data_IF_228667827043
#
_entry.id   IF_228667827043
#
_cell.length_a   1.000
_cell.length_b   1.000
_cell.length_c   1.000
_cell.angle_alpha   90.00
_cell.angle_beta   90.00
_cell.angle_gamma   90.00
#
_symmetry.space_group_name_H-M   'P 1'
#
loop_
_entity.id
_entity.type
_entity.pdbx_description
1 polymer ?
#
# COMPACT_ATOMS: atom_id res chain seq x y z
N UNK A 1 23.29 -59.68 4.08
CA UNK A 1 23.67 -58.04 3.37
C UNK A 1 22.64 -58.10 2.07
N UNK A 2 22.22 -59.20 1.41
CA UNK A 2 20.75 -58.51 0.38
C UNK A 2 19.66 -57.82 0.93
N UNK A 3 19.19 -58.13 1.84
CA UNK A 3 18.01 -57.18 2.74
C UNK A 3 18.15 -56.26 3.42
N UNK A 4 19.47 -56.01 3.88
CA UNK A 4 19.59 -54.45 4.29
C UNK A 4 19.94 -53.24 2.81
N UNK A 5 19.85 -53.68 1.69
CA UNK A 5 19.79 -52.99 0.64
C UNK A 5 18.46 -52.70 0.63
N UNK A 6 17.53 -53.63 0.55
CA UNK A 6 16.63 -53.54 -0.07
C UNK A 6 15.20 -52.96 0.93
N UNK A 7 16.22 -52.74 2.09
CA UNK A 7 14.66 -51.66 3.22
C UNK A 7 15.68 -50.41 2.91
N UNK A 8 16.87 -50.24 2.68
CA UNK A 8 17.76 -48.90 2.61
C UNK A 8 17.54 -48.30 1.36
N UNK A 9 17.14 -48.61 -0.36
CA UNK A 9 16.30 -48.28 -1.22
C UNK A 9 14.75 -47.88 -1.04
N UNK A 10 13.74 -48.45 -0.10
CA UNK A 10 12.58 -47.95 0.35
C UNK A 10 12.47 -47.14 1.16
N UNK A 11 13.27 -46.53 2.18
CA UNK A 11 13.02 -45.81 2.65
C UNK A 11 13.66 -44.54 2.18
N UNK A 12 14.64 -44.48 1.07
CA UNK A 12 15.03 -43.26 0.04
C UNK A 12 13.83 -43.33 -0.64
N UNK A 13 13.40 -43.85 -1.29
CA UNK A 13 12.31 -43.54 -2.09
C UNK A 13 11.14 -42.82 -1.70
N UNK A 14 10.76 -43.31 -0.45
CA UNK A 14 9.30 -42.81 0.61
C UNK A 14 9.64 -40.97 0.97
N UNK A 15 11.22 -41.20 1.41
CA UNK A 15 11.58 -39.68 1.47
C UNK A 15 11.66 -39.01 0.39
N UNK A 16 12.19 -38.75 -1.13
CA UNK A 16 12.11 -38.72 -1.75
C UNK A 16 10.86 -38.19 -2.33
N UNK A 17 9.29 -39.40 -2.47
CA UNK A 17 8.27 -38.91 -2.48
C UNK A 17 7.67 -37.89 -1.89
N UNK A 18 8.00 -37.27 -0.55
CA UNK A 18 7.34 -36.76 0.78
C UNK A 18 8.02 -35.71 0.17
N UNK A 19 9.59 -35.73 -0.20
CA UNK A 19 10.02 -33.64 -0.61
C UNK A 19 9.48 -33.34 -1.47
N UNK A 20 9.18 -34.37 -2.89
CA UNK A 20 8.63 -33.91 -3.95
C UNK A 20 7.49 -33.39 -3.93
N UNK A 21 6.42 -34.22 -2.88
CA UNK A 21 5.28 -32.94 -2.68
C UNK A 21 5.08 -31.65 -2.18
N UNK A 22 5.90 -31.99 -1.01
CA UNK A 22 5.89 -30.80 -0.07
C UNK A 22 6.77 -29.43 -1.08
N UNK A 23 7.60 -29.83 -1.77
CA UNK A 23 8.21 -28.36 -2.86
C UNK A 23 7.38 -28.03 -3.64
N UNK A 24 6.46 -29.19 -4.00
CA UNK A 24 5.53 -28.75 -5.45
C UNK A 24 4.25 -27.44 -4.43
N UNK A 25 3.44 -28.18 -3.11
CA UNK A 25 2.82 -27.11 -2.70
C UNK A 25 3.46 -25.55 -2.46
N UNK A 26 4.66 -25.61 -1.51
CA UNK A 26 5.73 -24.74 -1.46
C UNK A 26 5.84 -23.69 -2.90
N UNK A 27 6.08 -24.29 -4.23
CA UNK A 27 6.27 -23.61 -5.03
C UNK A 27 4.87 -23.08 -5.78
N UNK A 28 3.37 -23.98 -5.37
CA UNK A 28 2.07 -23.27 -5.37
C UNK A 28 1.91 -22.45 -4.41
N UNK A 29 2.36 -21.82 -3.09
CA UNK A 29 1.96 -21.12 -2.25
C UNK A 29 3.03 -19.48 -2.65
N UNK A 30 4.27 -19.94 -3.30
CA UNK A 30 4.87 -18.99 -3.45
C UNK A 30 4.72 -18.24 -4.87
N UNK A 31 3.76 -19.12 -5.85
CA UNK A 31 3.17 -18.47 -7.08
C UNK A 31 2.08 -17.85 -6.21
N UNK A 32 1.18 -17.86 -5.50
CA UNK A 32 0.40 -17.36 -5.61
C UNK A 32 0.64 -16.18 -4.33
N UNK A 33 1.53 -15.90 -3.48
CA UNK A 33 1.80 -14.57 -2.83
C UNK A 33 2.67 -14.20 -3.42
N UNK A 34 3.60 -14.34 -4.55
CA UNK A 34 4.53 -13.86 -5.26
C UNK A 34 3.53 -12.74 -6.46
N UNK A 35 2.22 -13.29 -7.09
CA UNK A 35 0.60 -12.81 -7.36
C UNK A 35 0.47 -11.68 -6.80
N UNK A 36 0.17 -12.27 -5.28
CA UNK A 36 -0.42 -10.81 -4.15
C UNK A 36 0.23 -9.71 -3.89
N UNK A 37 1.50 -9.93 -3.86
CA UNK A 37 3.10 -9.33 -3.56
C UNK A 37 2.77 -8.29 -4.58
N UNK A 38 2.58 -8.61 -5.58
CA UNK A 38 2.80 -7.86 -7.28
C UNK A 38 1.42 -7.07 -7.16
N UNK A 39 0.33 -7.21 -6.87
CA UNK A 39 -1.37 -6.70 -6.92
C UNK A 39 -0.87 -5.58 -5.74
N UNK A 40 -0.65 -5.85 -4.45
CA UNK A 40 -0.45 -4.85 -3.41
C UNK A 40 1.55 -4.01 -3.90
N UNK A 41 1.92 -4.23 -4.67
CA UNK A 41 2.52 -3.51 -4.90
C UNK A 41 2.08 -1.96 -6.03
N UNK A 42 1.18 -2.80 -7.00
CA UNK A 42 1.00 -1.77 -7.95
C UNK A 42 -0.22 -0.67 -7.22
N UNK A 43 -1.08 -1.48 -6.15
CA UNK A 43 -2.11 -0.39 -5.16
C UNK A 43 -1.02 0.82 -4.81
N UNK A 44 -0.20 -0.35 -3.54
CA UNK A 44 1.08 0.73 -2.93
C UNK A 44 1.44 1.93 -4.21
N UNK A 45 1.49 1.63 -5.41
CA UNK A 45 2.04 2.94 -6.01
C UNK A 45 0.79 3.81 -7.13
N UNK A 46 -0.54 3.22 -7.27
CA UNK A 46 -1.16 4.05 -6.98
C UNK A 46 -1.63 5.04 -6.34
N UNK A 47 -1.96 4.37 -4.49
CA UNK A 47 -2.18 5.54 -3.64
C UNK A 47 -0.92 6.33 -3.17
N UNK A 48 0.17 5.86 -3.79
CA UNK A 48 1.86 6.93 -3.70
C UNK A 48 1.18 8.07 -4.42
N UNK A 49 0.38 8.16 -5.69
CA UNK A 49 -0.28 8.95 -6.35
C UNK A 49 -0.46 9.85 -6.21
N UNK A 50 -1.73 9.37 -5.45
CA UNK A 50 -3.31 10.17 -5.25
C UNK A 50 -2.27 10.92 -4.06
N UNK A 51 -1.88 10.43 -3.12
CA UNK A 51 -0.89 11.00 -1.54
C UNK A 51 -0.74 12.07 -2.49
N UNK A 52 0.25 11.80 -3.40
CA UNK A 52 1.12 13.28 -3.70
C UNK A 52 0.19 14.44 -4.36
N UNK A 53 -0.64 14.15 -5.13
CA UNK A 53 -1.77 14.76 -5.66
C UNK A 53 -2.66 15.62 -4.63
N UNK A 54 -3.08 14.54 -3.70
CA UNK A 54 -4.13 15.34 -2.18
C UNK A 54 -3.01 16.29 -1.69
N UNK A 55 -1.60 15.84 -2.05
CA UNK A 55 -0.77 17.35 -0.98
C UNK A 55 -0.78 18.43 -1.51
N UNK A 56 -0.40 18.10 -3.22
CA UNK A 56 -0.03 19.29 -4.19
C UNK A 56 -1.63 20.32 -3.78
N UNK A 57 -3.11 19.79 -3.97
CA UNK A 57 -4.16 20.59 -3.69
C UNK A 57 -4.42 21.04 -2.49
N UNK A 58 -3.71 20.49 -1.39
CA UNK A 58 -3.80 21.13 -0.05
C UNK A 58 -2.98 22.32 -0.05
N UNK A 59 -1.53 22.67 -0.70
CA UNK A 59 -0.67 23.82 -0.83
C UNK A 59 -1.72 24.72 -1.54
N UNK A 60 -2.09 24.10 -2.72
CA UNK A 60 -2.76 25.59 -3.78
C UNK A 60 -4.22 25.77 -2.95
N UNK A 61 -4.82 25.28 -2.19
CA UNK A 61 -5.77 25.83 -1.49
C UNK A 61 -5.54 26.64 -0.57
N UNK A 62 -4.35 25.67 0.09
CA UNK A 62 -3.93 26.91 1.54
C UNK A 62 -3.57 28.44 0.91
N UNK A 63 -2.84 28.05 -0.51
CA UNK A 63 -2.16 29.30 -0.82
C UNK A 63 -3.51 30.49 -1.30
N UNK A 64 -4.50 29.79 -2.43
CA UNK A 64 -5.63 30.27 -2.17
C UNK A 64 -6.27 31.19 -1.37
N UNK A 65 -6.64 30.77 0.25
CA UNK A 65 -7.02 31.00 1.31
C UNK A 65 -6.27 32.03 1.88
N UNK A 66 -4.64 31.69 1.40
CA UNK A 66 -4.25 33.62 2.31
C UNK A 66 -4.00 34.52 1.29
N UNK A 67 -4.42 34.39 -0.68
CA UNK A 67 -4.39 35.23 -1.79
C UNK A 67 -5.98 35.80 -1.15
N UNK A 68 -6.89 35.17 -0.92
CA UNK A 68 -8.31 35.71 -0.86
C UNK A 68 -8.46 36.36 0.36
N UNK A 69 -7.73 36.05 1.69
CA UNK A 69 -7.65 36.80 2.79
C UNK A 69 -7.10 38.00 2.59
N UNK A 70 -5.48 38.32 2.03
CA UNK A 70 -5.40 39.42 2.05
C UNK A 70 -5.83 40.62 0.87
N UNK A 71 -6.46 39.69 -0.33
CA UNK A 71 -7.07 40.50 -1.21
C UNK A 71 -8.54 41.60 -0.17
N UNK A 72 -9.20 40.68 0.66
CA UNK A 72 -10.49 40.80 1.24
C UNK A 72 -9.97 42.19 2.26
N UNK A 73 -8.72 42.53 2.58
CA UNK A 73 -8.15 43.08 3.35
C UNK A 73 -7.86 44.81 2.79
N UNK A 74 -8.11 44.52 1.31
CA UNK A 74 -7.32 45.54 0.82
C UNK A 74 -8.63 46.18 -0.10
N UNK A 75 -9.63 45.45 0.06
CA UNK A 75 -11.18 46.00 -0.80
C UNK A 75 -12.19 46.59 -0.19
N UNK A 76 -12.39 47.88 -0.46
CA UNK A 76 -13.72 48.64 0.14
C UNK A 76 -14.94 47.99 -0.27
N UNK A 77 -15.31 46.85 0.21
CA UNK A 77 -16.41 45.98 0.47
C UNK A 77 -17.69 46.59 0.87
N UNK A 78 -18.98 47.10 0.46
CA UNK A 78 -20.40 47.13 0.89
C UNK A 78 -20.26 45.97 1.73
N UNK A 79 -21.08 45.86 2.62
CA UNK A 79 -22.08 44.70 3.37
C UNK A 79 -22.26 43.81 3.00
N UNK A 80 -23.49 43.91 1.82
CA UNK A 80 -23.68 42.63 1.17
C UNK A 80 -22.47 41.83 0.52
N UNK A 81 -21.44 42.78 0.10
CA UNK A 81 -20.24 41.95 -0.72
C UNK A 81 -19.27 41.23 0.31
N UNK A 82 -19.17 41.83 1.36
CA UNK A 82 -18.66 41.42 2.68
C UNK A 82 -19.24 40.10 3.25
N UNK A 83 -20.69 39.64 2.83
CA UNK A 83 -21.13 38.74 3.17
C UNK A 83 -20.95 37.49 2.12
N UNK A 84 -21.00 38.14 1.15
CA UNK A 84 -21.13 37.10 0.10
C UNK A 84 -19.47 36.24 0.15
N UNK A 85 -18.44 36.98 0.28
CA UNK A 85 -16.81 36.99 0.26
C UNK A 85 -16.57 35.81 1.76
N UNK A 86 -17.72 36.33 2.84
CA UNK A 86 -17.04 35.43 3.89
C UNK A 86 -17.87 34.14 3.22
N UNK A 87 -19.15 33.84 3.11
CA UNK A 87 -19.51 32.31 2.59
C UNK A 87 -18.70 31.83 1.41
N UNK A 88 -17.96 32.41 0.38
CA UNK A 88 -17.03 32.05 -0.50
C UNK A 88 -16.25 31.00 0.32
N UNK A 89 -15.05 32.12 1.42
CA UNK A 89 -14.07 31.98 2.05
C UNK A 89 -14.25 31.01 3.05
N UNK A 90 -15.35 30.80 3.75
CA UNK A 90 -16.03 29.64 4.37
C UNK A 90 -15.93 28.51 3.46
N UNK A 91 -16.74 28.25 2.87
CA UNK A 91 -16.32 27.18 1.16
C UNK A 91 -15.02 26.73 1.04
N UNK A 92 -13.95 27.31 0.34
CA UNK A 92 -13.03 26.85 0.06
C UNK A 92 -12.49 26.62 1.70
N UNK A 93 -12.85 27.39 2.66
CA UNK A 93 -11.78 26.65 3.97
C UNK A 93 -12.71 25.05 4.34
N UNK A 94 -13.53 24.94 3.61
CA UNK A 94 -14.15 23.70 4.23
C UNK A 94 -13.71 22.60 3.37
N UNK A 95 -13.49 22.76 1.90
CA UNK A 95 -12.72 22.17 0.88
C UNK A 95 -11.24 21.52 0.91
N UNK A 96 -10.79 22.85 1.85
CA UNK A 96 -9.16 22.33 2.40
C UNK A 96 -9.43 21.16 3.72
N UNK A 97 -10.30 21.52 4.15
CA UNK A 97 -10.37 20.53 5.74
C UNK A 97 -10.69 18.97 4.94
N UNK A 98 -11.61 19.15 3.94
CA UNK A 98 -12.03 17.73 3.38
C UNK A 98 -11.04 17.15 2.49
N UNK A 99 -10.09 17.65 2.00
CA UNK A 99 -8.74 17.25 1.05
C UNK A 99 -7.95 16.95 2.02
N UNK A 100 -7.74 17.57 3.44
CA UNK A 100 -6.63 17.50 4.44
C UNK A 100 -7.64 15.73 4.83
N UNK A 101 -8.70 16.07 5.19
CA UNK A 101 -8.95 14.38 5.45
C UNK A 101 -9.13 13.36 4.76
N UNK A 102 -8.88 13.24 3.39
CA UNK A 102 -8.80 12.15 2.66
C UNK A 102 -7.42 12.25 2.23
N UNK A 103 -6.34 12.89 2.65
CA UNK A 103 -4.87 12.88 2.47
C UNK A 103 -4.64 12.33 3.59
N UNK A 104 -5.25 12.39 4.89
CA UNK A 104 -4.76 11.47 6.13
C UNK A 104 -5.57 10.20 5.59
N UNK A 105 -6.38 10.37 5.29
CA UNK A 105 -7.03 8.38 5.43
C UNK A 105 -6.19 7.78 4.58
N UNK A 106 -6.17 8.09 3.00
CA UNK A 106 -5.02 7.55 1.84
C UNK A 106 -3.39 7.29 2.50
N UNK A 107 -3.14 7.95 3.29
CA UNK A 107 -1.78 7.82 4.29
C UNK A 107 -1.87 6.95 4.72
N UNK A 108 -2.63 6.90 6.21
CA UNK A 108 -2.82 5.51 6.53
C UNK A 108 -3.36 4.30 5.66
N UNK A 109 -3.80 4.07 4.88
CA UNK A 109 -4.35 3.29 4.03
C UNK A 109 -3.19 2.99 3.37
N UNK A 110 -1.90 4.26 2.70
CA UNK A 110 -1.24 3.27 2.16
C UNK A 110 0.14 2.77 3.40
N UNK A 111 0.25 3.09 4.38
CA UNK A 111 1.26 2.71 5.29
C UNK A 111 0.56 1.26 5.90
N UNK A 112 -0.95 0.94 5.65
CA UNK A 112 -1.06 -0.55 6.13
C UNK A 112 -0.68 -1.63 4.89
N UNK A 113 -0.86 -1.18 3.56
CA UNK A 113 -0.33 -1.56 2.14
C UNK A 113 0.63 -1.47 2.12
N UNK A 114 1.96 -1.07 2.91
CA UNK A 114 3.34 -0.71 3.02
C UNK A 114 3.36 -1.87 4.26
N UNK A 115 2.62 -2.19 5.22
CA UNK A 115 2.85 -2.83 6.27
C UNK A 115 2.94 -4.61 5.82
N UNK A 116 1.57 -4.76 4.59
CA UNK A 116 1.17 -6.06 4.03
C UNK A 116 2.49 -6.36 3.27
N UNK A 117 2.99 -5.53 2.17
CA UNK A 117 3.88 -5.97 1.51
C UNK A 117 5.09 -6.67 2.07
N UNK A 118 5.81 -5.86 3.38
CA UNK A 118 6.81 -6.26 3.80
C UNK A 118 6.42 -7.53 4.74
N UNK A 119 5.30 -7.77 5.49
CA UNK A 119 5.73 -9.19 5.91
C UNK A 119 5.10 -10.21 4.81
N UNK A 120 4.44 -9.71 3.52
CA UNK A 120 4.48 -11.14 2.05
C UNK A 120 6.24 -11.07 1.71
N UNK A 121 6.77 -9.93 1.10
CA UNK A 121 7.85 -10.44 0.96
C UNK A 121 8.79 -10.77 1.91
N UNK A 122 8.78 -10.84 3.10
CA UNK A 122 9.32 -11.47 4.50
C UNK A 122 8.91 -12.85 4.10
N UNK A 123 7.68 -13.70 4.13
CA UNK A 123 7.68 -14.75 3.87
C UNK A 123 7.65 -15.25 2.85
N UNK A 124 7.68 -14.65 1.46
CA UNK A 124 8.01 -15.23 0.39
C UNK A 124 10.05 -15.76 0.51
N UNK A 125 10.20 -14.58 1.26
CA UNK A 125 11.82 -15.32 1.15
C UNK A 125 11.96 -16.53 2.08
N UNK A 126 11.49 -16.83 3.17
CA UNK A 126 11.38 -18.08 3.61
C UNK A 126 10.77 -19.09 3.38
N UNK A 127 9.94 -19.11 2.66
CA UNK A 127 9.39 -20.40 1.53
C UNK A 127 10.50 -20.44 0.61
N UNK A 128 10.85 -19.89 0.02
CA UNK A 128 12.12 -19.62 -1.23
C UNK A 128 13.33 -20.49 -0.67
N UNK A 129 14.15 -19.87 0.77
CA UNK A 129 15.01 -20.25 1.67
C UNK A 129 14.14 -22.18 1.80
N UNK A 130 12.98 -22.37 2.21
CA UNK A 130 12.44 -23.45 2.76
C UNK A 130 12.84 -24.59 1.45
N UNK A 131 12.37 -24.04 0.44
CA UNK A 131 12.42 -25.12 -0.75
C UNK A 131 14.02 -25.60 -1.55
N UNK A 132 14.91 -24.84 -1.06
CA UNK A 132 16.26 -24.67 -1.47
C UNK A 132 17.11 -26.40 0.04
N UNK A 133 15.93 -25.57 1.29
CA UNK A 133 16.88 -26.95 2.12
C UNK A 133 16.15 -28.10 1.87
N UNK A 134 15.21 -27.97 0.66
CA UNK A 134 14.43 -29.51 0.89
C UNK A 134 14.92 -30.33 -0.63
N UNK A 135 15.75 -29.46 -1.32
CA UNK A 135 16.13 -29.75 -2.68
C UNK A 135 17.65 -30.33 -2.48
#
# INVERSE_FOLDING_TARGET
>A
MKHLYFFLSLILISCGSSNSNEIEELKNKINLLSKDLLEHQNESIHMKNEVKEHRIEIVELSEELVEHKEDFKKMELSESERSEAYKHYTNDSLELKETIEHFIKDSIELDEILEHLNKDSIELKKLKEKIINLS
#
